data_IF_734682116641
#
_entry.id   IF_734682116641
#
_cell.length_a   1.000
_cell.length_b   1.000
_cell.length_c   1.000
_cell.angle_alpha   90.00
_cell.angle_beta   90.00
_cell.angle_gamma   90.00
#
_symmetry.space_group_name_H-M   'P 1'
#
loop_
_entity.id
_entity.type
_entity.pdbx_description
1 polymer ?
#
# COMPACT_ATOMS: atom_id res chain seq x y z
N UNK A 1 4.73 12.11 53.82
CA UNK A 1 4.45 12.48 52.33
C UNK A 1 4.31 11.10 51.15
N UNK A 2 3.64 10.61 50.85
CA UNK A 2 3.59 9.42 50.02
C UNK A 2 3.97 9.80 49.02
N UNK A 3 5.23 9.33 48.33
CA UNK A 3 5.07 9.82 46.98
C UNK A 3 4.65 8.95 45.97
N UNK A 4 3.83 9.03 45.38
CA UNK A 4 3.11 8.47 44.50
C UNK A 4 3.82 8.41 42.85
N UNK A 5 4.18 7.54 43.02
CA UNK A 5 4.83 7.15 41.70
C UNK A 5 3.72 7.24 40.62
N UNK A 6 3.67 8.25 40.10
CA UNK A 6 2.88 8.47 38.76
C UNK A 6 3.39 7.07 37.90
N UNK A 7 2.80 5.72 37.71
CA UNK A 7 3.40 4.55 37.01
C UNK A 7 2.56 5.61 35.67
N UNK A 8 3.87 5.68 34.46
CA UNK A 8 3.62 6.00 33.44
C UNK A 8 2.76 4.97 32.58
N UNK A 9 1.71 4.68 32.62
CA UNK A 9 1.37 3.51 31.60
C UNK A 9 0.92 3.75 30.50
N UNK A 10 2.93 3.70 29.66
CA UNK A 10 3.09 4.04 28.45
C UNK A 10 2.34 2.42 27.45
N UNK A 11 1.20 2.84 27.21
CA UNK A 11 0.19 2.33 26.20
C UNK A 11 0.95 2.25 24.44
N UNK A 12 1.81 0.97 24.47
CA UNK A 12 2.41 1.09 23.68
C UNK A 12 1.74 0.21 22.46
N UNK A 13 2.10 0.35 21.52
CA UNK A 13 1.42 0.31 20.08
C UNK A 13 1.48 -1.42 19.86
N UNK A 14 0.90 -2.15 19.31
CA UNK A 14 1.33 -3.71 17.68
C UNK A 14 1.81 -2.98 16.90
N UNK A 15 2.78 -3.39 16.66
CA UNK A 15 3.37 -2.82 15.24
C UNK A 15 2.66 -3.26 14.07
N UNK A 16 2.45 -4.72 14.11
CA UNK A 16 1.90 -5.86 12.93
C UNK A 16 0.52 -6.20 14.81
N UNK A 17 -0.90 -6.67 13.95
CA UNK A 17 -1.38 -6.61 14.66
C UNK A 17 -2.10 -8.16 13.91
N UNK A 18 -2.73 -8.11 13.03
CA UNK A 18 -3.30 -9.19 12.17
C UNK A 18 -2.25 -9.80 10.91
N UNK A 19 -2.37 -11.27 11.14
CA UNK A 19 -1.75 -11.79 9.97
C UNK A 19 -2.52 -12.81 9.23
N UNK A 20 -2.24 -12.75 7.62
CA UNK A 20 -2.48 -13.97 7.10
C UNK A 20 -1.84 -14.91 6.31
N UNK A 21 -1.59 -15.77 6.75
CA UNK A 21 -0.42 -16.31 6.11
C UNK A 21 -0.95 -17.79 5.26
N UNK A 22 -0.40 -18.33 4.57
CA UNK A 22 -0.57 -19.41 4.06
C UNK A 22 0.84 -20.27 3.61
N UNK A 23 0.82 -21.42 4.47
CA UNK A 23 1.67 -22.87 4.36
C UNK A 23 1.71 -23.39 3.18
N UNK A 24 2.70 -23.15 2.10
CA UNK A 24 3.23 -23.67 1.48
C UNK A 24 3.52 -25.65 2.00
N UNK A 25 3.29 -26.59 1.02
CA UNK A 25 3.83 -27.83 1.19
C UNK A 25 3.70 -28.16 2.92
N UNK A 26 2.55 -27.81 3.60
CA UNK A 26 2.39 -28.19 5.21
C UNK A 26 1.31 -29.44 4.68
N UNK A 27 1.92 -30.42 5.98
CA UNK A 27 1.18 -31.76 6.51
C UNK A 27 0.47 -31.47 7.22
N UNK A 28 -1.07 -31.33 7.02
CA UNK A 28 -1.96 -30.98 7.96
C UNK A 28 -2.41 -32.66 9.20
N UNK A 29 -1.96 -33.01 8.94
CA UNK A 29 -1.27 -34.38 10.08
C UNK A 29 -1.29 -33.79 10.99
N UNK A 30 -0.01 -33.00 11.17
CA UNK A 30 0.41 -32.33 12.11
C UNK A 30 -0.32 -31.43 12.86
N UNK A 31 -1.17 -30.81 12.53
CA UNK A 31 -2.46 -29.84 13.20
C UNK A 31 -3.29 -31.05 13.43
N UNK A 32 -3.39 -31.98 13.22
CA UNK A 32 -4.93 -32.87 13.72
C UNK A 32 -4.64 -33.95 15.16
N UNK A 33 -2.91 -33.92 14.75
CA UNK A 33 -2.38 -34.95 16.07
C UNK A 33 -2.11 -33.91 17.39
N UNK A 34 -2.58 -32.25 17.36
CA UNK A 34 -1.83 -31.08 18.43
C UNK A 34 -3.02 -31.13 18.79
N UNK A 35 -3.20 -31.52 20.40
CA UNK A 35 -4.13 -31.54 21.50
C UNK A 35 -4.92 -29.85 21.51
N UNK A 36 -4.00 -28.81 21.20
CA UNK A 36 -4.11 -27.75 21.70
C UNK A 36 -5.53 -26.96 20.69
N UNK A 37 -5.18 -27.78 18.90
CA UNK A 37 -6.14 -27.67 17.77
C UNK A 37 -6.99 -28.68 17.75
N UNK A 38 -8.64 -28.00 17.88
CA UNK A 38 -9.44 -28.91 17.68
C UNK A 38 -10.55 -28.25 16.40
N UNK A 39 -10.28 -29.19 15.56
CA UNK A 39 -11.05 -28.55 14.09
C UNK A 39 -12.71 -29.11 14.45
N UNK A 40 -13.09 -28.28 13.39
CA UNK A 40 -14.58 -28.24 13.50
C UNK A 40 -14.68 -28.17 11.86
N UNK A 41 -15.57 -28.87 11.55
CA UNK A 41 -15.88 -28.25 9.90
C UNK A 41 -16.47 -27.53 9.93
N UNK A 42 -16.79 -26.25 8.81
CA UNK A 42 -17.67 -25.30 8.51
C UNK A 42 -17.75 -25.08 7.23
N UNK A 43 -19.15 -24.75 6.88
CA UNK A 43 -19.76 -24.53 5.72
C UNK A 43 -19.99 -22.78 5.60
N UNK A 44 -19.29 -22.25 4.99
CA UNK A 44 -19.69 -20.97 4.32
C UNK A 44 -20.10 -20.37 3.35
N UNK A 45 -21.45 -19.50 2.96
CA UNK A 45 -21.51 -18.86 1.64
C UNK A 45 -20.71 -17.64 1.61
N UNK A 46 -19.44 -17.74 0.43
CA UNK A 46 -18.54 -17.02 -0.30
C UNK A 46 -19.57 -15.77 -1.57
N UNK A 47 -19.33 -14.60 -1.48
CA UNK A 47 -19.48 -14.33 -2.48
C UNK A 47 -18.53 -14.43 -3.90
N UNK A 48 -18.52 -14.87 -5.42
CA UNK A 48 -16.91 -14.93 -5.85
C UNK A 48 -17.44 -13.17 -6.25
N UNK A 49 -15.92 -13.34 -7.37
CA UNK A 49 -16.21 -11.97 -8.20
C UNK A 49 -17.00 -11.53 -8.99
N UNK A 50 -18.30 -12.11 -9.24
CA UNK A 50 -19.03 -11.65 -10.06
C UNK A 50 -20.67 -11.81 -8.97
N UNK A 51 -20.54 -11.79 -7.77
CA UNK A 51 -22.06 -11.94 -6.83
C UNK A 51 -22.57 -13.15 -6.67
N UNK A 52 -21.93 -14.24 -7.23
CA UNK A 52 -22.48 -15.63 -7.10
C UNK A 52 -22.37 -15.92 -5.54
N UNK A 53 -23.16 -16.63 -5.12
CA UNK A 53 -22.57 -17.23 -3.95
C UNK A 53 -22.11 -18.77 -4.23
N UNK A 54 -20.72 -18.98 -3.41
CA UNK A 54 -20.17 -20.08 -3.50
C UNK A 54 -19.98 -20.30 -1.94
N UNK A 55 -20.23 -21.67 -2.03
CA UNK A 55 -20.15 -22.81 -0.80
C UNK A 55 -18.97 -23.16 -0.13
N UNK A 56 -18.22 -22.34 0.56
CA UNK A 56 -17.04 -22.59 1.01
C UNK A 56 -16.81 -23.66 2.45
N UNK A 57 -16.17 -24.65 2.12
CA UNK A 57 -16.07 -25.46 3.54
C UNK A 57 -14.48 -25.36 3.62
N UNK A 58 -14.19 -25.41 4.89
CA UNK A 58 -13.65 -25.72 5.55
C UNK A 58 -12.96 -26.09 6.88
N UNK A 59 -11.98 -26.71 7.45
CA UNK A 59 -12.14 -27.83 8.44
C UNK A 59 -11.07 -26.19 9.43
N UNK A 60 -12.06 -25.99 10.43
CA UNK A 60 -10.82 -24.43 11.52
C UNK A 60 -11.00 -25.12 12.65
N UNK A 61 -9.26 -24.82 13.41
CA UNK A 61 -9.92 -24.68 15.07
C UNK A 61 -9.29 -23.37 15.35
N UNK A 62 -9.62 -22.83 16.47
CA UNK A 62 -9.26 -21.89 16.81
C UNK A 62 -8.96 -21.76 18.20
N UNK A 63 -7.34 -21.26 18.10
CA UNK A 63 -6.75 -20.91 19.55
C UNK A 63 -6.02 -19.73 19.58
N UNK A 64 -6.13 -19.10 21.00
CA UNK A 64 -5.38 -17.78 21.49
C UNK A 64 -5.53 -16.68 20.41
N UNK A 65 -6.59 -16.93 19.76
CA UNK A 65 -7.46 -15.62 18.71
C UNK A 65 -6.51 -15.69 17.10
N UNK A 66 -6.12 -17.14 17.10
CA UNK A 66 -5.84 -17.37 15.81
C UNK A 66 -6.61 -18.48 14.78
N UNK A 67 -7.04 -17.95 14.32
CA UNK A 67 -7.65 -19.47 13.03
C UNK A 67 -7.12 -20.04 12.27
N UNK A 68 -6.76 -21.60 12.73
CA UNK A 68 -5.74 -22.31 11.65
C UNK A 68 -6.65 -23.28 10.94
N UNK A 69 -6.65 -23.07 9.85
CA UNK A 69 -7.58 -23.36 8.67
C UNK A 69 -7.15 -24.69 7.58
N UNK A 70 -7.57 -25.47 7.23
CA UNK A 70 -7.59 -26.37 6.31
C UNK A 70 -8.84 -26.21 5.23
N UNK A 71 -8.45 -26.22 4.17
CA UNK A 71 -9.41 -25.72 2.84
C UNK A 71 -9.54 -27.58 2.11
N UNK A 72 -10.75 -27.51 1.78
CA UNK A 72 -11.12 -28.38 0.81
C UNK A 72 -10.25 -28.71 -0.25
N UNK A 73 -9.52 -28.02 -0.68
CA UNK A 73 -8.50 -27.58 -1.57
C UNK A 73 -7.06 -28.03 -1.00
N UNK A 74 -7.33 -28.47 0.10
CA UNK A 74 -5.76 -28.96 0.55
C UNK A 74 -4.71 -27.21 1.40
N UNK A 75 -5.53 -26.42 1.40
CA UNK A 75 -4.30 -25.54 1.36
C UNK A 75 -3.91 -25.22 3.17
N UNK A 76 -3.24 -25.14 4.08
CA UNK A 76 -3.27 -24.65 5.13
C UNK A 76 -3.17 -22.96 5.13
N UNK A 77 -3.85 -22.55 6.34
CA UNK A 77 -3.59 -21.34 6.38
C UNK A 77 -3.41 -21.06 8.25
N UNK A 78 -2.82 -20.09 8.65
CA UNK A 78 -3.52 -19.42 9.80
C UNK A 78 -3.51 -17.66 9.66
N UNK A 79 -4.51 -17.48 10.43
CA UNK A 79 -5.10 -16.38 10.27
C UNK A 79 -5.61 -15.37 11.50
N UNK A 80 -5.60 -14.37 11.80
CA UNK A 80 -6.37 -13.74 13.05
C UNK A 80 -5.09 -12.63 13.59
N UNK A 81 -5.33 -12.48 14.76
CA UNK A 81 -4.79 -11.05 15.79
C UNK A 81 -3.43 -11.84 16.46
N UNK A 82 -2.04 -11.51 16.09
CA UNK A 82 -0.73 -12.52 16.47
C UNK A 82 -0.61 -11.56 18.20
N UNK A 83 -0.77 -10.26 18.06
CA UNK A 83 -1.30 -9.78 19.34
C UNK A 83 -2.11 -10.72 20.14
N UNK A 84 -3.26 -10.59 19.94
CA UNK A 84 -4.35 -11.59 21.21
C UNK A 84 -3.34 -13.39 21.02
N UNK A 85 -2.47 -13.24 20.26
CA UNK A 85 -2.24 -15.06 20.62
C UNK A 85 -1.06 -14.53 21.43
N UNK A 86 -0.53 -13.53 21.30
CA UNK A 86 0.83 -13.71 22.39
C UNK A 86 -0.07 -13.23 23.76
N UNK A 87 -1.09 -12.92 23.86
CA UNK A 87 -1.84 -12.30 25.44
C UNK A 87 -2.67 -13.65 25.79
N UNK A 88 -2.68 -14.79 25.36
CA UNK A 88 -3.22 -15.74 25.35
C UNK A 88 -4.67 -15.99 25.06
N UNK A 89 -4.64 -15.35 24.12
CA UNK A 89 -6.29 -15.13 23.70
C UNK A 89 -6.96 -14.04 24.55
N UNK A 90 -6.04 -13.28 25.54
CA UNK A 90 -7.17 -12.01 25.92
C UNK A 90 -7.08 -10.70 24.91
N UNK A 91 -7.19 -9.81 24.78
CA UNK A 91 -7.58 -8.66 25.05
C UNK A 91 -6.09 -7.96 24.22
N UNK A 92 -6.07 -7.07 22.82
CA UNK A 92 -5.07 -6.41 21.88
C UNK A 92 -4.73 -5.34 23.02
N UNK A 93 -5.09 -4.77 23.65
CA UNK A 93 -5.23 -3.44 24.15
C UNK A 93 -3.49 -2.68 24.46
N UNK A 94 -2.86 -3.90 25.38
CA UNK A 94 -1.77 -4.11 26.24
C UNK A 94 -0.70 -3.65 25.34
N UNK A 95 0.70 -3.23 25.94
CA UNK A 95 1.66 -3.20 24.84
C UNK A 95 2.27 -4.45 23.96
N UNK A 96 2.82 -4.03 23.11
CA UNK A 96 2.98 -5.31 21.99
C UNK A 96 3.96 -4.84 21.34
N UNK A 97 5.23 -4.97 21.37
CA UNK A 97 6.79 -4.43 21.20
C UNK A 97 6.64 -5.47 20.11
N UNK A 98 8.39 -4.79 19.06
CA UNK A 98 8.89 -5.54 18.13
C UNK A 98 9.40 -7.06 18.35
N UNK A 99 10.08 -6.63 19.64
CA UNK A 99 10.78 -8.04 20.71
C UNK A 99 9.20 -8.73 21.08
N UNK A 100 8.17 -8.91 21.15
CA UNK A 100 6.59 -9.59 21.92
C UNK A 100 6.64 -10.26 20.15
N UNK A 101 6.52 -9.44 18.92
CA UNK A 101 6.21 -9.67 18.31
C UNK A 101 6.70 -10.92 17.27
N UNK A 102 8.27 -10.84 17.63
CA UNK A 102 9.57 -11.98 16.97
C UNK A 102 9.06 -13.16 17.94
N UNK A 103 9.02 -13.48 19.28
CA UNK A 103 8.68 -14.16 20.14
C UNK A 103 7.04 -15.00 19.83
N UNK A 104 6.37 -14.23 19.43
CA UNK A 104 4.86 -14.91 19.30
C UNK A 104 5.00 -15.52 17.88
N UNK A 105 5.96 -15.35 16.83
CA UNK A 105 6.06 -15.68 15.60
C UNK A 105 7.44 -16.95 16.12
N UNK A 106 7.89 -16.86 16.82
CA UNK A 106 8.82 -18.42 17.07
C UNK A 106 7.74 -19.51 17.72
N UNK A 107 7.08 -18.90 18.81
CA UNK A 107 5.52 -19.53 19.68
C UNK A 107 4.95 -20.36 18.25
N UNK A 108 4.46 -19.66 17.03
CA UNK A 108 4.23 -20.33 15.85
C UNK A 108 4.88 -21.69 15.11
N UNK A 109 6.16 -21.74 16.00
CA UNK A 109 7.14 -22.59 15.17
C UNK A 109 6.33 -24.27 15.66
N UNK A 110 6.16 -23.94 17.18
CA UNK A 110 5.43 -25.04 17.79
C UNK A 110 4.17 -25.85 17.47
N UNK A 111 3.54 -25.32 16.27
CA UNK A 111 2.35 -25.79 15.62
C UNK A 111 3.43 -25.96 13.98
N UNK A 112 4.01 -25.91 13.77
CA UNK A 112 5.14 -26.67 12.49
C UNK A 112 5.17 -25.23 11.41
N UNK A 113 4.33 -24.10 11.95
CA UNK A 113 4.80 -22.83 11.15
C UNK A 113 6.26 -22.35 10.71
N UNK A 114 6.92 -22.86 9.45
CA UNK A 114 8.35 -22.63 9.18
C UNK A 114 8.46 -20.90 8.89
N UNK A 115 8.61 -20.18 8.84
CA UNK A 115 8.32 -18.65 9.00
C UNK A 115 8.84 -18.00 7.27
N UNK A 116 10.04 -18.74 7.02
CA UNK A 116 10.19 -18.40 5.53
C UNK A 116 9.79 -19.32 4.53
N UNK A 117 8.71 -20.30 5.27
CA UNK A 117 8.34 -20.87 4.13
C UNK A 117 6.65 -20.15 4.35
N UNK A 118 6.01 -19.70 4.99
CA UNK A 118 4.74 -18.78 5.47
C UNK A 118 4.40 -17.58 5.01
N UNK A 119 3.91 -17.82 3.49
CA UNK A 119 3.63 -16.97 2.46
C UNK A 119 2.48 -15.91 3.40
N UNK A 120 3.03 -14.57 3.25
CA UNK A 120 2.07 -13.55 3.83
C UNK A 120 0.79 -13.38 2.76
N UNK A 121 -0.28 -13.60 2.85
CA UNK A 121 -1.70 -13.45 2.07
C UNK A 121 -2.33 -11.80 2.17
N UNK A 122 -2.27 -11.21 3.63
CA UNK A 122 -2.34 -10.12 4.31
C UNK A 122 -2.20 -9.59 5.91
N UNK A 123 -1.97 -8.90 5.76
CA UNK A 123 -1.79 -8.36 7.40
C UNK A 123 -1.82 -6.88 7.38
N UNK A 124 -1.82 -6.51 8.79
CA UNK A 124 -2.26 -5.18 9.32
C UNK A 124 -0.85 -4.66 10.11
N UNK A 125 -0.58 -3.41 9.56
CA UNK A 125 0.55 -2.89 10.23
C UNK A 125 0.40 -1.04 11.00
N UNK A 126 0.58 -0.54 11.96
CA UNK A 126 0.12 0.16 12.47
C UNK A 126 0.28 0.66 13.75
N UNK A 127 -0.04 1.86 13.70
CA UNK A 127 -0.10 2.43 15.80
C UNK A 127 -1.18 2.82 16.37
N UNK A 128 -1.32 2.66 17.94
CA UNK A 128 -1.54 3.23 19.05
C UNK A 128 -1.27 5.00 19.14
N UNK A 129 -1.65 5.54 19.16
CA UNK A 129 -0.95 6.87 19.22
C UNK A 129 -1.76 7.40 20.53
N UNK A 130 -1.22 7.55 21.75
CA UNK A 130 -1.53 8.50 22.95
C UNK A 130 -1.79 9.99 22.72
N UNK A 131 -3.49 10.88 22.84
CA UNK A 131 -3.33 12.02 22.29
C UNK A 131 -3.28 12.93 23.91
N UNK A 132 -2.16 13.63 24.20
CA UNK A 132 -1.98 14.45 24.98
C UNK A 132 -2.33 15.76 25.02
N UNK A 133 -2.59 16.68 24.14
CA UNK A 133 -3.30 17.79 23.52
C UNK A 133 -4.62 17.99 23.82
N UNK A 134 -4.58 18.45 24.73
CA UNK A 134 -6.26 19.38 25.45
C UNK A 134 -7.18 19.58 24.18
N UNK A 135 -6.48 20.30 23.31
CA UNK A 135 -7.39 20.75 21.69
C UNK A 135 -7.51 19.64 20.92
N UNK A 136 -7.23 18.33 20.82
CA UNK A 136 -7.66 17.08 20.19
C UNK A 136 -7.70 15.96 21.00
N UNK A 137 -8.64 15.55 20.13
CA UNK A 137 -9.63 14.02 20.71
C UNK A 137 -9.10 12.74 19.23
N UNK A 138 -9.57 11.13 19.90
CA UNK A 138 -9.85 10.65 18.98
C UNK A 138 -10.43 11.25 17.56
N UNK A 139 -11.24 11.55 18.07
CA UNK A 139 -12.33 12.30 16.99
C UNK A 139 -12.20 13.40 15.98
N UNK A 140 -11.08 14.07 16.72
CA UNK A 140 -10.40 15.00 15.68
C UNK A 140 -9.73 14.70 14.97
N UNK A 141 -8.91 13.33 15.02
CA UNK A 141 -7.54 12.69 13.82
C UNK A 141 -8.57 12.25 13.05
N UNK A 142 -9.46 10.96 13.02
CA UNK A 142 -10.50 10.48 12.15
C UNK A 142 -11.52 11.16 11.21
N UNK A 143 -11.82 12.11 11.85
CA UNK A 143 -12.65 13.35 11.68
C UNK A 143 -12.00 14.68 10.64
N UNK A 144 -10.60 14.59 10.86
CA UNK A 144 -9.60 15.50 9.99
C UNK A 144 -9.46 14.91 8.56
N UNK A 145 -9.28 13.44 8.43
CA UNK A 145 -9.06 13.06 7.22
C UNK A 145 -10.28 13.42 6.30
N UNK A 146 -10.36 14.29 5.74
CA UNK A 146 -11.26 14.84 4.69
C UNK A 146 -11.31 14.32 3.10
N UNK A 147 -10.01 13.65 2.62
CA UNK A 147 -10.15 13.21 1.50
C UNK A 147 -9.03 12.19 1.40
N UNK A 148 -9.42 10.85 0.78
CA UNK A 148 -8.26 10.20 0.33
C UNK A 148 -8.70 9.50 -0.78
N UNK A 149 -8.14 8.74 -1.62
CA UNK A 149 -8.47 7.63 -2.58
C UNK A 149 -8.93 6.33 -2.05
N UNK A 150 -10.13 6.09 -2.28
CA UNK A 150 -10.75 4.69 -2.26
C UNK A 150 -12.39 4.88 -2.05
N UNK A 151 -12.39 4.17 -1.44
CA UNK A 151 -13.84 4.09 -0.80
C UNK A 151 -14.36 3.89 0.28
N UNK A 152 -14.74 5.16 1.37
CA UNK A 152 -15.14 5.34 2.92
C UNK A 152 -15.90 4.70 3.54
N UNK A 153 -15.70 4.33 4.57
CA UNK A 153 -16.60 3.34 5.30
C UNK A 153 -16.46 3.87 6.54
N UNK A 154 -17.66 3.89 7.40
CA UNK A 154 -17.28 4.14 9.09
C UNK A 154 -16.95 2.75 9.79
N UNK A 155 -16.46 3.37 10.76
CA UNK A 155 -15.86 2.27 11.78
C UNK A 155 -16.88 2.52 13.07
N UNK A 156 -17.64 1.39 12.91
CA UNK A 156 -18.61 1.61 14.05
C UNK A 156 -17.83 0.53 15.51
N UNK A 157 -18.62 1.13 16.71
CA UNK A 157 -18.37 0.54 17.76
C UNK A 157 -18.66 -1.12 17.87
N UNK A 158 -18.51 -2.01 18.36
CA UNK A 158 -19.03 -3.14 18.44
C UNK A 158 -20.76 -3.56 18.60
N UNK A 159 -21.49 -2.75 19.27
CA UNK A 159 -22.85 -2.71 19.69
C UNK A 159 -23.27 -1.90 18.29
N UNK A 160 -22.50 -1.03 17.52
CA UNK A 160 -22.64 -0.74 16.54
C UNK A 160 -23.57 0.66 16.39
N UNK A 161 -23.71 1.56 17.87
CA UNK A 161 -24.38 2.77 17.99
C UNK A 161 -23.20 3.61 18.16
N UNK A 162 -21.69 3.64 18.02
CA UNK A 162 -21.13 4.73 17.74
C UNK A 162 -20.34 4.60 17.03
N UNK A 163 -20.04 6.16 15.94
CA UNK A 163 -18.84 6.10 15.34
C UNK A 163 -17.44 6.41 16.18
N UNK A 164 -16.64 5.22 16.05
CA UNK A 164 -15.16 4.98 16.45
C UNK A 164 -14.55 6.13 15.59
N UNK A 165 -14.61 5.54 14.11
CA UNK A 165 -13.40 5.78 13.60
C UNK A 165 -13.79 6.08 11.61
N UNK A 166 -12.99 6.06 10.45
CA UNK A 166 -12.84 6.09 9.59
C UNK A 166 -11.80 5.00 8.78
N UNK A 167 -12.72 4.68 7.90
CA UNK A 167 -11.26 3.62 6.97
C UNK A 167 -11.49 3.82 5.33
N UNK A 168 -10.52 3.65 5.07
CA UNK A 168 -10.35 4.18 3.49
C UNK A 168 -10.07 3.17 2.62
N UNK A 169 -10.71 2.27 1.90
CA UNK A 169 -10.72 1.57 1.45
C UNK A 169 -10.24 1.43 -0.44
N UNK A 170 -9.39 0.49 -0.80
CA UNK A 170 -9.02 0.11 -1.90
C UNK A 170 -8.75 -1.14 -2.12
N UNK A 171 -8.42 -1.34 -3.73
CA UNK A 171 -8.25 -2.80 -4.04
C UNK A 171 -7.14 -3.53 -3.38
N UNK A 172 -6.02 -2.45 -3.12
CA UNK A 172 -4.70 -3.32 -2.51
C UNK A 172 -4.32 -3.27 -0.77
N UNK A 173 -5.14 -1.63 -0.71
CA UNK A 173 -5.10 -2.10 1.13
C UNK A 173 -6.09 -1.05 1.54
N UNK A 174 -6.58 -1.08 2.92
CA UNK A 174 -7.12 0.06 3.45
C UNK A 174 -6.20 0.61 4.39
N UNK A 175 -6.91 1.80 4.61
CA UNK A 175 -6.39 2.81 6.10
C UNK A 175 -7.19 3.19 6.74
N UNK A 176 -7.16 2.35 8.00
CA UNK A 176 -8.13 2.66 8.91
C UNK A 176 -7.94 3.98 10.09
N UNK A 177 -8.52 4.65 10.86
CA UNK A 177 -8.20 5.89 11.70
C UNK A 177 -9.36 5.90 12.70
N UNK A 178 -8.99 5.55 13.99
CA UNK A 178 -10.29 5.07 14.91
C UNK A 178 -9.85 5.23 16.49
N UNK A 179 -10.85 5.36 17.16
CA UNK A 179 -10.51 5.29 18.43
C UNK A 179 -10.09 4.20 19.32
N UNK A 180 -8.98 3.59 19.66
CA UNK A 180 -8.56 2.22 20.15
C UNK A 180 -9.14 2.28 21.28
N UNK A 181 -9.76 3.13 22.37
CA UNK A 181 -9.56 3.31 23.65
C UNK A 181 -11.43 3.01 23.86
N UNK A 182 -12.18 3.32 22.66
CA UNK A 182 -13.73 2.53 22.82
C UNK A 182 -13.80 1.83 22.40
N UNK A 183 -13.02 0.94 21.14
CA UNK A 183 -12.75 -0.09 20.33
C UNK A 183 -12.38 -1.28 21.14
N UNK A 184 -11.84 -1.16 21.90
CA UNK A 184 -11.22 -2.27 22.69
C UNK A 184 -11.17 -1.71 24.32
N UNK A 185 -12.41 -1.07 24.82
CA UNK A 185 -12.90 -0.89 25.99
C UNK A 185 -11.60 -0.41 27.44
N UNK A 186 -11.02 0.31 26.90
CA UNK A 186 -9.81 0.35 27.87
C UNK A 186 -10.11 1.49 28.65
N UNK A 187 -9.38 0.98 29.93
CA UNK A 187 -9.85 1.75 31.13
C UNK A 187 -8.18 2.94 31.21
N UNK A 188 -8.11 3.71 30.61
CA UNK A 188 -7.33 4.63 30.11
C UNK A 188 -7.70 6.00 30.33
N UNK A 189 -7.17 6.80 31.11
CA UNK A 189 -7.13 8.25 31.20
C UNK A 189 -6.34 9.31 30.12
N UNK A 190 -5.95 8.60 28.53
CA UNK A 190 -5.51 9.47 28.01
C UNK A 190 -6.57 8.27 26.70
N UNK A 191 -6.80 9.51 25.86
CA UNK A 191 -7.27 9.41 24.20
C UNK A 191 -6.29 8.23 23.62
N UNK A 192 -7.00 7.76 22.91
CA UNK A 192 -6.43 6.55 21.90
C UNK A 192 -6.31 6.45 20.72
N UNK A 193 -5.74 7.50 19.61
CA UNK A 193 -5.87 7.11 18.06
C UNK A 193 -5.25 5.72 17.60
N UNK A 194 -5.76 4.68 17.18
CA UNK A 194 -5.00 3.96 16.28
C UNK A 194 -5.08 4.31 14.47
N UNK A 195 -4.01 4.47 14.25
CA UNK A 195 -3.53 4.72 12.46
C UNK A 195 -2.73 3.26 11.62
N UNK A 196 -3.46 2.85 11.17
CA UNK A 196 -3.39 1.31 10.54
C UNK A 196 -3.16 1.06 9.23
N UNK A 197 -2.91 0.13 8.44
CA UNK A 197 -2.74 -0.31 6.56
C UNK A 197 -2.91 -1.30 7.20
N UNK A 198 -4.37 -2.21 6.42
CA UNK A 198 -4.36 -3.25 6.18
C UNK A 198 -3.25 -3.63 4.97
N UNK A 199 -2.53 -4.50 4.68
CA UNK A 199 -2.62 -4.74 2.86
C UNK A 199 -3.35 -5.60 2.58
N UNK A 200 -4.23 -5.64 1.78
CA UNK A 200 -5.16 -6.95 1.10
C UNK A 200 -4.66 -7.62 0.25
N UNK A 201 -3.86 -7.20 -0.71
CA UNK A 201 -2.42 -7.65 -1.62
C UNK A 201 -1.35 -7.22 -1.61
N UNK A 202 -0.48 -8.63 -1.83
CA UNK A 202 0.72 -8.06 -1.43
C UNK A 202 1.68 -7.71 -2.35
N UNK A 203 0.96 -7.50 -3.36
CA UNK A 203 1.50 -6.76 -4.86
C UNK A 203 2.58 -5.73 -4.32
N UNK A 204 1.80 -4.61 -3.94
CA UNK A 204 2.86 -3.70 -2.98
C UNK A 204 3.73 -3.28 -2.26
N UNK A 205 3.71 -4.60 -1.61
CA UNK A 205 4.73 -5.14 -0.63
C UNK A 205 5.75 -5.98 -1.40
N UNK A 206 5.29 -6.79 -1.56
CA UNK A 206 6.62 -7.40 -2.47
C UNK A 206 7.54 -6.75 -2.68
N UNK A 207 7.16 -5.34 -3.48
CA UNK A 207 8.96 -4.26 -3.72
C UNK A 207 9.63 -4.22 -2.93
N UNK A 208 9.37 -4.39 -1.49
CA UNK A 208 9.90 -3.91 -0.45
C UNK A 208 10.69 -5.94 0.08
N UNK A 209 10.40 -6.59 -0.62
CA UNK A 209 11.28 -7.82 -0.52
C UNK A 209 10.28 -8.54 0.57
N UNK A 210 9.02 -7.63 1.06
CA UNK A 210 8.06 -8.53 2.24
C UNK A 210 7.38 -9.68 1.57
N UNK A 211 7.59 -10.89 2.22
CA UNK A 211 6.82 -12.09 1.11
C UNK A 211 6.46 -13.24 2.00
N UNK A 212 6.98 -13.15 3.10
CA UNK A 212 6.69 -14.33 3.87
C UNK A 212 6.94 -14.02 5.30
N UNK A 213 6.62 -14.34 6.59
CA UNK A 213 6.14 -14.15 7.90
C UNK A 213 7.62 -13.58 8.25
N UNK A 214 8.84 -14.13 7.96
CA UNK A 214 10.41 -14.32 8.72
C UNK A 214 10.56 -12.09 7.80
N UNK A 215 9.81 -12.06 6.75
CA UNK A 215 10.27 -10.50 6.38
C UNK A 215 9.88 -9.84 7.10
N UNK A 216 8.74 -10.12 8.14
CA UNK A 216 8.27 -9.02 8.94
C UNK A 216 9.19 -9.15 10.45
N UNK A 217 9.84 -10.17 10.65
CA UNK A 217 10.94 -9.86 11.31
C UNK A 217 12.31 -9.78 11.62
N UNK A 218 12.55 -8.38 10.09
CA UNK A 218 13.52 -8.19 9.43
C UNK A 218 13.30 -6.41 9.97
N UNK A 219 14.02 -5.91 10.82
CA UNK A 219 13.83 -4.38 11.14
C UNK A 219 14.11 -3.42 10.44
N UNK A 220 14.67 -3.75 9.30
CA UNK A 220 14.91 -2.99 8.08
C UNK A 220 13.88 -2.83 7.10
N UNK A 221 13.37 -4.34 6.87
CA UNK A 221 12.17 -4.47 6.51
C UNK A 221 11.25 -3.21 6.92
N UNK A 222 10.96 -3.21 8.03
CA UNK A 222 9.98 -2.31 8.70
C UNK A 222 10.01 -0.79 9.04
N UNK A 223 11.26 -0.76 9.18
CA UNK A 223 11.65 0.60 8.80
C UNK A 223 11.47 0.89 7.25
N UNK A 224 11.89 0.49 6.56
CA UNK A 224 11.18 0.89 5.04
C UNK A 224 9.74 1.12 4.78
N UNK A 225 9.56 -0.02 5.50
CA UNK A 225 7.43 -0.40 4.83
C UNK A 225 6.73 1.37 5.94
N UNK A 226 7.66 1.33 7.18
CA UNK A 226 7.11 2.77 8.17
C UNK A 226 7.09 3.64 7.15
N UNK A 227 7.74 3.70 6.29
CA UNK A 227 8.60 5.34 5.91
C UNK A 227 7.74 5.25 4.87
N UNK A 228 7.83 3.82 3.50
CA UNK A 228 7.51 4.03 2.17
C UNK A 228 5.49 3.67 1.86
N UNK A 229 5.10 3.54 3.36
CA UNK A 229 3.80 2.64 3.59
C UNK A 229 3.16 3.92 4.36
N UNK A 230 3.18 3.59 5.46
CA UNK A 230 2.36 4.20 6.87
C UNK A 230 2.74 5.71 6.34
N UNK A 231 3.74 6.03 6.70
CA UNK A 231 3.99 7.84 6.78
C UNK A 231 3.42 8.34 5.30
N UNK A 232 4.06 7.58 4.17
CA UNK A 232 3.17 8.03 3.18
C UNK A 232 2.09 7.98 2.77
N UNK A 233 1.32 6.82 3.67
CA UNK A 233 -0.72 7.00 3.60
C UNK A 233 -1.02 8.42 4.14
N UNK A 234 -0.15 8.94 5.42
CA UNK A 234 -0.65 10.12 6.36
C UNK A 234 -0.23 11.00 4.62
N UNK A 235 0.98 11.52 3.98
CA UNK A 235 0.86 12.63 3.21
C UNK A 235 0.29 12.37 1.83
N UNK A 236 0.37 10.98 1.63
CA UNK A 236 -1.57 11.24 0.27
C UNK A 236 -2.83 11.83 0.48
N UNK A 237 -3.33 11.16 2.15
CA UNK A 237 -4.98 12.10 2.40
C UNK A 237 -4.23 13.37 2.79
N UNK A 238 -5.58 14.03 2.73
CA UNK A 238 -6.17 16.00 2.90
C UNK A 238 -6.67 15.77 4.32
N UNK A 239 -6.05 16.50 4.96
CA UNK A 239 -6.55 16.86 6.54
C UNK A 239 -7.23 18.24 6.36
N UNK A 240 -7.93 18.07 7.35
CA UNK A 240 -8.65 19.26 7.84
C UNK A 240 -9.40 19.42 9.05
N UNK A 241 -9.15 19.84 10.37
CA UNK A 241 -9.61 20.25 11.63
C UNK A 241 -10.83 21.31 11.37
N UNK A 242 -11.52 21.38 11.72
CA UNK A 242 -12.91 22.50 11.78
C UNK A 242 -12.49 23.12 13.07
N UNK A 243 -12.06 22.57 13.46
CA UNK A 243 -11.55 23.61 15.33
C UNK A 243 -10.37 24.26 15.15
N UNK A 244 -9.87 23.80 14.03
CA UNK A 244 -8.43 24.72 13.86
C UNK A 244 -8.40 25.67 12.69
N UNK A 245 -9.61 26.59 12.37
CA UNK A 245 -10.22 27.29 11.41
C UNK A 245 -8.86 28.90 11.33
N UNK A 246 -8.18 28.66 9.76
CA UNK A 246 -7.52 29.70 9.79
C UNK A 246 -8.10 30.92 9.78
N UNK A 247 -7.72 32.07 10.74
CA UNK A 247 -8.09 33.34 10.33
C UNK A 247 -8.76 33.90 8.80
N UNK A 248 -9.36 33.88 8.67
CA UNK A 248 -9.86 34.15 7.00
C UNK A 248 -10.30 35.56 6.61
N UNK A 249 -10.30 36.08 7.75
CA UNK A 249 -10.29 37.79 7.83
C UNK A 249 -9.02 38.01 6.72
N UNK A 250 -7.81 37.48 7.39
CA UNK A 250 -6.72 37.75 6.51
C UNK A 250 -6.21 37.45 5.35
N UNK A 251 -6.92 36.48 4.62
CA UNK A 251 -7.23 36.16 3.36
C UNK A 251 -7.47 36.94 2.33
N UNK A 252 -7.03 37.28 1.48
CA UNK A 252 -7.56 37.07 -0.16
C UNK A 252 -8.48 37.28 -0.54
N UNK A 253 -9.49 37.71 -1.23
CA UNK A 253 -10.64 37.31 -1.17
C UNK A 253 -10.84 35.74 -2.54
N UNK A 254 -9.71 35.65 -3.39
CA UNK A 254 -9.46 34.32 -3.92
C UNK A 254 -8.89 33.24 -3.14
N UNK A 255 -8.50 33.64 -2.20
CA UNK A 255 -7.97 32.56 -1.25
C UNK A 255 -8.94 32.08 -0.64
N UNK A 256 -10.04 32.92 -0.05
CA UNK A 256 -11.17 32.49 1.09
C UNK A 256 -11.87 31.66 -0.02
N UNK A 257 -11.95 32.31 -1.48
CA UNK A 257 -13.25 31.38 -2.23
C UNK A 257 -12.77 29.88 -2.39
N UNK A 258 -10.87 29.65 -2.32
CA UNK A 258 -10.58 28.25 -2.77
C UNK A 258 -10.43 27.58 -1.71
N UNK A 259 -10.39 28.45 -0.19
CA UNK A 259 -9.99 27.64 0.74
C UNK A 259 -11.39 26.77 1.62
N UNK A 260 -12.61 27.82 1.05
CA UNK A 260 -14.08 27.39 1.12
C UNK A 260 -14.52 25.77 0.70
N UNK A 261 -13.81 25.93 -0.88
CA UNK A 261 -13.89 24.65 -1.69
C UNK A 261 -12.69 23.67 -1.30
N UNK A 262 -11.88 23.87 -1.06
CA UNK A 262 -10.47 23.08 -0.47
C UNK A 262 -11.19 22.22 0.86
N UNK A 263 -11.75 23.04 2.10
CA UNK A 263 -12.54 22.14 3.24
C UNK A 263 -13.65 21.79 2.52
N UNK A 264 -14.21 21.35 1.98
CA UNK A 264 -15.73 20.62 1.46
C UNK A 264 -15.25 19.31 1.03
N UNK A 265 -14.99 17.94 1.65
CA UNK A 265 -14.78 16.49 1.32
C UNK A 265 -15.83 16.38 -0.27
N UNK A 266 -16.89 16.81 -0.43
CA UNK A 266 -17.09 16.93 -1.98
C UNK A 266 -16.51 17.13 -2.85
N UNK A 267 -15.98 17.99 -2.63
CA UNK A 267 -14.98 19.14 -3.44
C UNK A 267 -13.92 18.01 -4.18
N UNK A 268 -13.65 17.48 -3.47
CA UNK A 268 -12.58 16.59 -3.72
C UNK A 268 -12.52 15.50 -4.40
N UNK A 269 -14.12 14.59 -4.43
CA UNK A 269 -14.40 13.56 -4.82
C UNK A 269 -15.09 13.53 -6.15
N UNK A 270 -15.92 15.31 -6.08
CA UNK A 270 -17.06 15.27 -7.52
C UNK A 270 -16.39 16.06 -8.48
N UNK A 271 -15.11 16.47 -8.37
CA UNK A 271 -14.50 17.43 -9.22
C UNK A 271 -13.31 16.30 -10.18
N UNK A 272 -13.76 16.55 -11.18
CA UNK A 272 -13.33 15.45 -12.03
C UNK A 272 -11.76 15.84 -12.53
N UNK A 273 -11.07 16.15 -11.91
CA UNK A 273 -9.60 16.57 -11.82
C UNK A 273 -8.91 15.28 -12.25
N UNK A 274 -7.67 15.98 -13.10
CA UNK A 274 -6.45 15.53 -12.93
C UNK A 274 -5.56 15.15 -11.80
N UNK A 275 -5.15 13.79 -11.93
CA UNK A 275 -4.14 13.61 -10.82
C UNK A 275 -2.85 14.51 -10.04
N UNK A 276 -2.93 15.34 -11.31
CA UNK A 276 -1.29 16.70 -11.39
C UNK A 276 -2.63 17.75 -10.84
N UNK A 277 -3.46 17.98 -11.00
CA UNK A 277 -4.42 19.29 -10.57
C UNK A 277 -4.78 19.11 -9.00
N UNK A 278 -5.22 17.77 -8.50
CA UNK A 278 -5.71 17.64 -7.29
C UNK A 278 -4.45 17.29 -6.57
N UNK A 279 -3.37 16.97 -6.71
CA UNK A 279 -1.94 16.97 -6.50
C UNK A 279 -1.67 18.82 -6.10
N UNK A 280 -1.80 19.49 -7.03
CA UNK A 280 -1.65 20.99 -6.81
C UNK A 280 -2.37 21.73 -5.66
N UNK A 281 -3.61 21.75 -5.77
CA UNK A 281 -4.39 22.02 -5.15
C UNK A 281 -4.54 21.67 -3.97
N UNK A 282 -4.22 19.93 -3.26
CA UNK A 282 -3.68 19.33 -2.34
C UNK A 282 -2.36 20.23 -1.28
N UNK A 283 -0.95 20.67 -2.46
CA UNK A 283 -0.16 21.36 -1.88
C UNK A 283 -0.20 22.61 -1.57
N UNK A 284 -1.21 23.35 -2.39
CA UNK A 284 -1.89 24.60 -1.50
C UNK A 284 -2.50 24.80 -0.89
N UNK A 285 -3.38 23.99 -0.59
CA UNK A 285 -4.55 23.51 0.60
C UNK A 285 -3.35 23.29 1.99
N UNK A 286 -2.55 22.67 1.51
CA UNK A 286 -1.64 21.88 2.82
C UNK A 286 -0.71 23.80 3.46
N UNK A 287 -0.20 24.49 2.37
CA UNK A 287 0.80 25.64 3.08
C UNK A 287 -0.30 26.49 3.36
N UNK A 288 -1.55 26.61 3.09
CA UNK A 288 -2.85 27.70 4.03
C UNK A 288 -3.04 27.17 5.08
N UNK A 289 -3.08 25.93 5.42
CA UNK A 289 -3.41 25.43 7.01
C UNK A 289 -2.23 25.67 7.61
N UNK A 290 -0.88 25.28 7.29
CA UNK A 290 0.42 25.97 8.43
C UNK A 290 0.47 27.04 7.97
N UNK A 291 0.20 27.65 7.24
CA UNK A 291 0.80 29.11 7.21
C UNK A 291 -0.70 30.31 8.60
N UNK A 292 -1.84 29.44 8.56
CA UNK A 292 -2.76 30.32 9.18
C UNK A 292 -3.78 29.39 10.22
N UNK A 293 -3.71 28.18 10.17
CA UNK A 293 -4.18 27.41 11.23
C UNK A 293 -4.07 27.03 12.16
N UNK A 294 -4.50 27.33 13.57
CA UNK A 294 -3.69 27.04 14.74
C UNK A 294 -3.00 26.32 15.25
N UNK A 295 -3.57 24.97 14.42
CA UNK A 295 -2.52 23.45 14.54
C UNK A 295 -2.62 23.27 13.34
N UNK A 296 -1.48 21.93 12.94
CA UNK A 296 -1.91 21.37 11.67
C UNK A 296 -1.80 19.86 12.39
N UNK A 297 -2.96 18.94 12.08
CA UNK A 297 -3.45 17.43 12.70
C UNK A 297 -2.47 16.51 11.68
N UNK A 298 -2.51 17.36 10.60
CA UNK A 298 -1.57 16.47 10.09
C UNK A 298 0.08 16.08 10.11
N UNK A 299 0.46 17.23 10.71
CA UNK A 299 1.77 17.02 10.91
C UNK A 299 1.96 16.59 12.29
N UNK A 300 0.87 16.83 13.07
CA UNK A 300 0.82 16.42 14.66
C UNK A 300 1.13 14.98 14.51
N UNK A 301 0.02 13.91 13.79
CA UNK A 301 -0.38 12.92 13.24
C UNK A 301 1.39 12.49 13.05
N UNK A 302 1.74 12.97 11.73
CA UNK A 302 3.46 12.42 11.53
C UNK A 302 3.72 12.28 12.70
N UNK A 303 4.26 13.43 13.20
CA UNK A 303 5.22 13.43 14.38
C UNK A 303 4.87 12.37 15.72
N UNK A 304 3.75 12.27 15.77
CA UNK A 304 3.13 10.99 17.10
C UNK A 304 3.67 9.25 15.91
N UNK A 305 3.46 9.36 14.89
CA UNK A 305 3.47 8.34 14.15
C UNK A 305 5.15 8.14 14.34
N UNK A 306 6.31 8.79 14.06
CA UNK A 306 7.15 8.66 14.27
C UNK A 306 8.15 8.84 16.06
N UNK A 307 7.67 9.28 16.55
CA UNK A 307 7.95 9.26 18.02
C UNK A 307 7.34 7.65 18.22
N UNK A 308 6.28 7.29 18.10
CA UNK A 308 5.77 5.87 18.74
C UNK A 308 6.47 4.89 17.68
N UNK A 309 6.78 4.27 16.45
CA UNK A 309 7.62 3.99 15.55
C UNK A 309 8.88 3.78 16.54
N UNK A 310 9.54 4.87 17.02
CA UNK A 310 10.90 4.51 17.41
C UNK A 310 10.71 4.19 18.38
N UNK A 311 10.14 4.53 19.50
CA UNK A 311 10.23 3.73 21.50
C UNK A 311 9.33 2.14 20.71
N UNK A 312 8.93 2.04 19.74
CA UNK A 312 8.26 0.28 19.74
C UNK A 312 9.56 -0.35 18.91
N UNK A 313 10.50 0.20 17.91
CA UNK A 313 11.36 -0.22 17.25
C UNK A 313 12.97 -0.30 18.10
N UNK A 314 13.11 0.35 18.69
CA UNK A 314 14.56 0.41 19.82
C UNK A 314 14.15 -0.12 21.08
N UNK A 315 13.04 -0.78 21.30
CA UNK A 315 12.92 -1.42 22.64
C UNK A 315 14.34 -2.45 23.22
N UNK A 316 14.62 -2.14 24.57
CA UNK A 316 16.13 -2.78 24.78
C UNK A 316 16.10 -4.16 24.81
N UNK A 317 14.78 -5.29 24.13
CA UNK A 317 14.91 -6.27 24.70
C UNK A 317 15.99 -6.72 23.84
N UNK A 318 16.67 -6.60 22.73
CA UNK A 318 17.54 -7.58 21.61
C UNK A 318 18.57 -8.25 22.06
N UNK A 319 18.50 -9.00 21.76
CA UNK A 319 20.01 -9.88 21.63
C UNK A 319 20.82 -9.13 20.33
N UNK A 320 21.56 -8.41 21.22
CA UNK A 320 22.68 -7.95 20.07
C UNK A 320 23.71 -8.74 19.40
N UNK A 321 23.10 -9.41 18.31
CA UNK A 321 23.97 -9.75 17.34
C UNK A 321 25.50 -9.07 16.88
N UNK A 322 25.99 -9.37 18.16
CA UNK A 322 27.39 -8.91 17.63
C UNK A 322 28.25 -9.74 16.83
N UNK A 323 28.07 -9.50 15.61
CA UNK A 323 28.69 -9.85 14.33
C UNK A 323 28.20 -9.24 12.73
N UNK A 324 28.24 -7.63 12.75
CA UNK A 324 28.15 -7.28 11.41
C UNK A 324 28.91 -5.79 11.86
N UNK A 325 30.07 -5.67 11.44
CA UNK A 325 31.01 -4.40 11.54
C UNK A 325 29.87 -3.39 10.94
N UNK A 326 30.08 -2.62 11.64
CA UNK A 326 29.96 -0.61 11.06
C UNK A 326 29.43 -0.37 9.98
N UNK A 327 28.14 -0.18 9.93
CA UNK A 327 28.22 1.66 8.50
C UNK A 327 26.81 2.19 9.99
N UNK A 328 27.32 2.72 10.58
CA UNK A 328 26.75 4.00 11.27
C UNK A 328 25.85 5.12 10.20
N UNK A 329 25.27 4.94 9.76
CA UNK A 329 24.80 6.48 9.10
C UNK A 329 23.54 6.98 10.42
N UNK A 330 24.21 7.71 10.74
CA UNK A 330 23.58 8.55 11.69
C UNK A 330 22.66 9.77 11.05
N UNK A 331 21.71 9.63 11.59
CA UNK A 331 20.86 10.76 11.77
C UNK A 331 20.40 11.84 12.29
N UNK A 332 21.47 12.36 12.22
CA UNK A 332 21.45 13.86 12.98
C UNK A 332 22.29 14.68 12.12
N UNK A 333 22.54 15.41 11.57
CA UNK A 333 23.20 16.97 10.90
C UNK A 333 22.72 17.91 11.07
N UNK A 334 22.52 18.94 12.20
CA UNK A 334 22.81 19.89 12.38
C UNK A 334 23.83 20.94 11.93
N UNK A 335 23.87 21.73 11.18
CA UNK A 335 24.60 22.63 10.89
C UNK A 335 25.25 22.72 11.81
N UNK A 336 26.95 23.11 12.01
CA UNK A 336 27.89 23.54 12.44
C UNK A 336 28.69 24.14 11.39
N UNK A 337 28.96 25.44 10.86
CA UNK A 337 30.06 26.16 9.82
C UNK A 337 31.11 25.90 11.02
N UNK A 338 32.07 25.83 9.85
CA UNK A 338 33.69 25.75 10.35
C UNK A 338 34.40 25.99 9.01
N UNK A 339 35.05 27.03 8.75
CA UNK A 339 35.96 27.24 7.85
C UNK A 339 36.99 26.81 8.22
N UNK A 340 37.64 26.29 6.42
CA UNK A 340 38.34 25.29 5.87
C UNK A 340 39.14 25.76 5.08
N UNK A 341 40.49 26.68 5.24
CA UNK A 341 41.59 27.06 4.53
C UNK A 341 41.82 26.12 3.33
N UNK A 342 42.36 26.37 1.70
CA UNK A 342 42.30 25.71 0.59
C UNK A 342 43.30 24.82 0.73
N UNK A 343 42.66 23.65 -0.02
CA UNK A 343 43.83 22.93 -1.07
C UNK A 343 43.00 23.07 -2.26
N UNK A 344 43.90 23.67 -3.07
CA UNK A 344 43.94 23.73 -4.47
C UNK A 344 43.26 22.17 -5.60
N UNK A 345 42.32 22.34 -5.49
CA UNK A 345 41.57 21.14 -6.61
C UNK A 345 41.47 21.20 -7.55
N UNK A 346 41.86 20.62 -8.91
CA UNK A 346 41.18 20.60 -9.71
C UNK A 346 40.21 20.40 -10.15
N UNK A 347 39.30 21.27 -10.68
CA UNK A 347 38.01 21.13 -11.18
C UNK A 347 37.84 20.60 -12.31
N UNK A 348 37.53 19.31 -11.97
CA UNK A 348 37.23 18.44 -13.04
C UNK A 348 35.89 19.11 -13.67
N UNK A 349 35.98 19.45 -15.29
CA UNK A 349 34.80 19.94 -15.89
C UNK A 349 33.52 18.74 -15.89
N UNK A 350 32.48 18.84 -15.96
CA UNK A 350 31.17 18.11 -16.18
C UNK A 350 30.38 19.33 -16.91
N UNK A 351 29.37 17.79 -17.93
CA UNK A 351 28.74 18.49 -18.80
C UNK A 351 27.55 17.61 -18.94
N UNK A 352 26.58 18.27 -19.03
CA UNK A 352 25.24 18.07 -19.37
C UNK A 352 25.38 16.56 -20.51
N UNK A 353 24.58 15.44 -19.68
CA UNK A 353 24.49 14.79 -20.86
C UNK A 353 23.89 14.32 -22.00
N UNK A 354 22.80 15.88 -21.82
CA UNK A 354 21.79 15.62 -22.92
C UNK A 354 22.07 16.57 -24.25
N UNK A 355 22.93 17.65 -23.73
CA UNK A 355 23.18 18.78 -24.72
C UNK A 355 24.63 19.09 -24.61
N UNK A 356 25.31 19.00 -23.81
CA UNK A 356 26.92 18.86 -23.25
C UNK A 356 27.30 20.29 -22.45
N UNK A 357 26.34 20.93 -22.67
CA UNK A 357 26.50 22.08 -22.14
C UNK A 357 27.74 22.15 -20.83
N UNK A 358 28.59 22.93 -20.08
CA UNK A 358 29.20 23.04 -19.59
C UNK A 358 28.40 23.31 -17.70
N UNK A 359 28.73 22.28 -16.81
CA UNK A 359 27.57 22.51 -15.66
C UNK A 359 28.36 22.25 -15.01
N UNK A 360 29.99 22.54 -14.43
CA UNK A 360 30.86 22.36 -13.79
C UNK A 360 30.06 23.26 -12.12
N UNK A 361 29.98 24.33 -12.35
CA UNK A 361 29.06 25.23 -11.08
C UNK A 361 27.94 24.33 -10.72
N UNK A 362 27.38 23.68 -11.02
CA UNK A 362 26.18 23.04 -10.27
C UNK A 362 26.54 21.84 -9.03
N UNK A 363 25.43 21.50 -8.48
CA UNK A 363 25.71 20.39 -7.59
C UNK A 363 26.59 19.23 -7.72
N UNK A 364 27.10 18.49 -6.91
CA UNK A 364 27.93 17.63 -7.01
C UNK A 364 27.55 16.39 -7.93
N UNK A 365 25.81 15.98 -7.69
CA UNK A 365 25.18 14.89 -8.33
C UNK A 365 24.67 15.20 -9.61
N UNK A 366 25.02 16.77 -9.93
CA UNK A 366 23.61 17.57 -11.40
C UNK A 366 24.33 16.24 -12.75
N UNK A 367 23.63 16.02 -13.32
CA UNK A 367 23.95 15.23 -14.23
C UNK A 367 23.39 15.85 -15.85
N UNK A 368 22.53 17.14 -15.36
CA UNK A 368 21.95 17.78 -16.54
C UNK A 368 21.86 19.62 -16.36
N UNK A 369 21.77 20.13 -17.45
CA UNK A 369 22.12 21.80 -16.99
C UNK A 369 20.67 22.45 -16.47
N UNK A 370 21.19 23.17 -15.73
CA UNK A 370 19.53 23.91 -14.82
C UNK A 370 18.40 24.60 -15.88
N UNK A 371 18.97 24.99 -17.18
CA UNK A 371 18.05 25.48 -17.51
C UNK A 371 17.35 25.39 -18.39
N UNK A 372 17.21 23.40 -17.91
CA UNK A 372 16.49 22.73 -18.83
C UNK A 372 15.36 21.44 -18.23
N UNK A 373 14.02 21.64 -17.70
CA UNK A 373 12.99 21.11 -17.58
C UNK A 373 13.20 20.03 -19.14
N UNK A 374 13.91 20.95 -20.47
CA UNK A 374 13.63 20.43 -21.77
C UNK A 374 14.57 19.12 -21.81
N UNK A 375 16.13 19.25 -21.25
CA UNK A 375 17.07 17.97 -20.84
C UNK A 375 16.66 17.33 -20.33
N UNK A 376 16.10 17.50 -19.07
CA UNK A 376 15.75 16.12 -17.96
C UNK A 376 14.70 15.66 -18.70
N UNK A 377 13.64 16.79 -19.52
CA UNK A 377 12.71 15.69 -19.69
C UNK A 377 12.70 15.06 -20.79
N UNK A 378 13.73 15.54 -21.93
CA UNK A 378 14.26 14.54 -23.24
C UNK A 378 15.01 13.14 -22.89
N UNK A 379 16.04 13.39 -22.11
CA UNK A 379 16.49 11.87 -21.16
C UNK A 379 15.62 11.15 -20.99
N UNK A 380 14.74 11.48 -19.99
CA UNK A 380 13.42 10.83 -19.36
C UNK A 380 12.87 10.12 -20.41
N UNK A 381 12.06 10.80 -21.89
CA UNK A 381 11.50 10.50 -22.46
C UNK A 381 12.01 9.29 -23.28
N UNK A 382 13.63 9.50 -23.89
CA UNK A 382 14.38 8.54 -24.48
C UNK A 382 14.54 7.28 -23.50
N UNK A 383 14.88 7.30 -22.24
CA UNK A 383 14.37 6.00 -21.07
C UNK A 383 13.65 5.66 -21.50
N UNK A 384 12.01 6.27 -20.91
CA UNK A 384 10.85 5.81 -21.24
C UNK A 384 10.26 4.77 -22.66
N UNK A 385 10.92 5.79 -23.64
CA UNK A 385 10.90 4.99 -25.43
C UNK A 385 11.75 3.81 -25.60
N UNK A 386 12.95 3.76 -24.99
CA UNK A 386 13.27 2.42 -25.22
C UNK A 386 12.77 1.78 -24.22
N UNK A 387 12.29 1.75 -22.94
CA UNK A 387 11.72 0.73 -22.27
C UNK A 387 10.58 0.09 -22.60
N UNK A 388 9.87 0.46 -23.26
CA UNK A 388 8.60 0.51 -23.97
C UNK A 388 9.09 0.07 -25.52
N UNK A 389 10.14 0.29 -25.99
CA UNK A 389 10.85 -0.72 -27.72
C UNK A 389 11.09 -2.24 -26.88
N UNK A 390 11.92 -2.17 -25.81
CA UNK A 390 12.17 -3.42 -25.48
C UNK A 390 11.22 -4.07 -24.76
N UNK A 391 10.19 -3.46 -24.23
CA UNK A 391 8.72 -4.41 -23.70
C UNK A 391 7.92 -4.62 -24.62
N UNK A 392 8.21 -4.14 -25.96
CA UNK A 392 7.50 -4.12 -27.34
C UNK A 392 8.00 -5.55 -27.78
N UNK A 393 9.62 -5.40 -28.00
CA UNK A 393 10.32 -6.60 -28.74
C UNK A 393 9.96 -8.06 -28.08
N UNK A 394 9.94 -7.99 -26.79
CA UNK A 394 9.53 -8.86 -26.35
C UNK A 394 8.66 -9.76 -26.48
N UNK A 395 7.61 -9.02 -26.73
CA UNK A 395 5.83 -9.35 -26.88
C UNK A 395 5.54 -9.81 -28.45
N UNK A 396 6.64 -8.94 -29.40
CA UNK A 396 6.49 -9.49 -30.74
C UNK A 396 7.01 -11.03 -30.86
N UNK A 397 8.28 -11.15 -30.29
CA UNK A 397 8.52 -12.31 -30.02
C UNK A 397 8.03 -13.47 -29.28
N UNK A 398 7.84 -13.02 -28.52
CA UNK A 398 6.36 -14.09 -27.90
C UNK A 398 5.23 -14.69 -29.07
N UNK A 399 4.03 -13.53 -29.69
CA UNK A 399 3.48 -13.53 -30.93
C UNK A 399 4.52 -14.89 -32.00
N UNK A 400 5.17 -14.47 -32.14
CA UNK A 400 5.89 -15.12 -33.13
C UNK A 400 6.58 -16.87 -32.87
N UNK A 401 6.60 -16.87 -31.79
CA UNK A 401 7.14 -18.61 -31.49
C UNK A 401 5.23 -18.70 -30.93
N UNK A 402 4.56 -18.21 -30.88
CA UNK A 402 3.14 -18.57 -30.63
C UNK A 402 2.56 -18.70 -32.37
N UNK A 403 2.46 -18.29 -33.41
CA UNK A 403 2.14 -18.55 -34.48
C UNK A 403 2.90 -19.81 -35.10
N UNK A 404 4.46 -19.60 -34.61
CA UNK A 404 5.01 -20.90 -34.77
C UNK A 404 5.06 -21.85 -34.67
N UNK A 405 3.89 -22.39 -33.64
CA UNK A 405 4.15 -23.20 -32.75
C UNK A 405 2.31 -23.92 -33.21
N UNK A 406 1.71 -23.14 -33.30
CA UNK A 406 0.30 -23.54 -34.05
C UNK A 406 0.05 -24.44 -35.20
N UNK A 407 -0.71 -25.09 -34.45
CA UNK A 407 -1.02 -26.70 -34.89
C UNK A 407 -2.03 -26.61 -36.03
N UNK A 408 -2.71 -27.70 -36.85
CA UNK A 408 -3.71 -27.21 -37.78
C UNK A 408 -5.30 -27.02 -36.72
N UNK A 409 -5.59 -27.19 -35.39
CA UNK A 409 -6.18 -26.48 -34.72
C UNK A 409 -6.48 -25.51 -34.11
N UNK A 410 -6.82 -24.49 -35.19
CA UNK A 410 -6.98 -22.84 -34.74
C UNK A 410 -7.97 -21.87 -34.91
N UNK A 411 -8.69 -21.51 -33.97
CA UNK A 411 -9.78 -20.50 -34.48
C UNK A 411 -9.28 -19.61 -34.02
N UNK A 412 -9.63 -18.51 -35.01
CA UNK A 412 -9.25 -17.35 -34.84
C UNK A 412 -10.20 -15.85 -35.27
N UNK A 413 -11.38 -15.51 -33.66
CA UNK A 413 -12.20 -14.68 -33.98
C UNK A 413 -11.71 -13.55 -33.29
N UNK A 414 -12.12 -12.11 -34.87
CA UNK A 414 -12.02 -10.99 -34.85
C UNK A 414 -13.06 -10.32 -34.35
N UNK A 415 -12.90 -9.29 -33.41
CA UNK A 415 -14.22 -8.55 -32.56
C UNK A 415 -13.60 -7.04 -33.20
N UNK A 416 -14.98 -6.62 -33.69
CA UNK A 416 -14.81 -5.10 -33.90
C UNK A 416 -15.92 -4.46 -33.01
N UNK A 417 -15.92 -3.75 -31.93
CA UNK A 417 -16.75 -3.05 -31.26
C UNK A 417 -17.12 -1.77 -31.81
N UNK A 418 -18.51 -1.59 -32.80
CA UNK A 418 -19.06 -0.74 -33.25
C UNK A 418 -19.55 0.39 -32.21
N UNK A 419 -19.51 -0.05 -30.91
CA UNK A 419 -20.15 1.17 -30.20
C UNK A 419 -19.32 2.55 -29.44
N UNK A 420 -18.07 2.74 -29.60
CA UNK A 420 -17.22 3.69 -28.75
C UNK A 420 -17.49 5.00 -30.17
N UNK A 421 -18.36 5.69 -29.28
CA UNK A 421 -18.52 7.54 -29.71
C UNK A 421 -17.06 7.36 -30.30
N UNK A 422 -17.07 8.34 -31.22
CA UNK A 422 -15.51 8.95 -32.46
C UNK A 422 -15.11 9.92 -31.27
N UNK A 423 -13.94 9.98 -30.71
CA UNK A 423 -13.40 10.59 -29.76
C UNK A 423 -12.54 11.28 -30.71
N UNK A 424 -12.37 13.18 -30.92
CA UNK A 424 -11.94 14.14 -32.22
C UNK A 424 -10.25 13.40 -31.76
N UNK A 425 -8.96 13.19 -33.08
CA UNK A 425 -8.10 12.67 -32.86
C UNK A 425 -7.88 11.03 -32.34
N UNK A 426 -8.35 10.03 -32.31
CA UNK A 426 -8.19 8.86 -31.68
C UNK A 426 -8.71 7.66 -33.13
N UNK A 427 -8.15 7.11 -33.21
CA UNK A 427 -8.33 5.68 -34.26
C UNK A 427 -9.60 5.17 -34.05
N UNK A 428 -10.97 5.21 -34.26
CA UNK A 428 -11.69 4.70 -34.52
C UNK A 428 -12.02 3.43 -34.36
N UNK A 429 -11.09 2.75 -34.38
CA UNK A 429 -11.57 0.90 -34.30
C UNK A 429 -10.05 0.12 -33.42
N UNK A 430 -10.30 -0.29 -32.10
CA UNK A 430 -9.47 -1.03 -31.53
C UNK A 430 -9.78 -2.39 -32.34
N UNK A 431 -8.66 -2.91 -32.94
CA UNK A 431 -8.94 -4.27 -33.54
C UNK A 431 -8.55 -5.17 -32.38
N UNK A 432 -9.73 -6.59 -31.99
CA UNK A 432 -9.51 -6.89 -30.77
C UNK A 432 -9.11 -8.15 -31.60
N UNK A 433 -8.37 -9.36 -30.90
CA UNK A 433 -8.34 -10.87 -31.75
C UNK A 433 -8.67 -11.78 -30.26
N UNK A 434 -8.95 -12.79 -30.66
CA UNK A 434 -9.18 -14.00 -29.39
C UNK A 434 -8.49 -15.19 -30.28
N UNK A 435 -7.33 -15.32 -29.86
CA UNK A 435 -6.92 -16.84 -29.92
C UNK A 435 -7.14 -18.02 -29.36
N UNK A 436 -7.48 -19.23 -29.82
CA UNK A 436 -7.86 -20.41 -28.61
C UNK A 436 -6.49 -21.12 -29.40
N UNK A 437 -6.16 -21.60 -28.33
CA UNK A 437 -4.67 -23.02 -28.97
C UNK A 437 -4.95 -23.67 -27.42
N UNK A 438 -4.82 -25.02 -28.61
CA UNK A 438 -5.20 -25.88 -26.86
C UNK A 438 -6.24 -25.94 -25.76
N UNK A 439 -7.21 -25.61 -26.36
CA UNK A 439 -8.41 -24.96 -25.86
C UNK A 439 -8.42 -23.81 -24.95
N UNK A 440 -7.07 -23.13 -24.62
CA UNK A 440 -7.10 -21.95 -23.80
C UNK A 440 -7.38 -20.87 -25.01
N UNK A 441 -8.37 -19.86 -24.40
CA UNK A 441 -8.38 -18.63 -25.47
C UNK A 441 -7.38 -17.19 -24.92
N UNK A 442 -6.71 -16.72 -25.63
CA UNK A 442 -5.49 -15.80 -25.41
C UNK A 442 -6.23 -14.19 -26.59
N UNK A 443 -6.54 -13.51 -25.70
CA UNK A 443 -6.88 -11.77 -25.71
C UNK A 443 -5.52 -10.99 -26.48
N UNK A 444 -5.82 -10.55 -27.56
CA UNK A 444 -4.81 -9.42 -28.22
C UNK A 444 -4.93 -8.13 -28.98
N UNK A 445 -4.92 -7.03 -28.21
CA UNK A 445 -5.73 -5.69 -28.53
C UNK A 445 -4.85 -4.70 -29.23
N UNK A 446 -5.44 -3.97 -30.03
CA UNK A 446 -4.95 -2.57 -30.42
C UNK A 446 -3.76 -2.90 -31.49
N UNK A 447 -2.36 -2.30 -30.74
CA UNK A 447 -0.92 -2.81 -31.49
C UNK A 447 -0.47 -4.09 -31.76
N UNK A 448 -0.91 -4.89 -30.49
CA UNK A 448 -0.34 -6.42 -30.51
C UNK A 448 -1.40 -7.41 -31.64
N UNK A 449 -2.79 -6.86 -31.28
CA UNK A 449 -3.55 -7.40 -32.50
C UNK A 449 -3.55 -7.44 -33.54
N UNK A 450 -3.05 -5.91 -33.88
CA UNK A 450 -2.31 -6.31 -35.43
C UNK A 450 -1.29 -6.42 -36.54
N UNK A 451 -0.24 -6.67 -35.26
CA UNK A 451 0.93 -7.27 -35.22
C UNK A 451 0.62 -8.83 -35.03
N UNK A 452 -0.16 -9.18 -34.78
CA UNK A 452 -0.40 -11.23 -34.57
C UNK A 452 -1.13 -11.16 -36.29
N UNK A 453 -1.94 -10.44 -36.81
CA UNK A 453 -2.96 -10.29 -38.06
C UNK A 453 -1.80 -10.55 -38.95
N UNK A 454 -0.91 -9.39 -38.79
CA UNK A 454 0.19 -9.49 -40.21
C UNK A 454 1.08 -10.51 -39.89
N UNK A 455 1.79 -10.79 -39.03
CA UNK A 455 2.14 -12.24 -38.70
C UNK A 455 1.93 -13.63 -39.47
N UNK A 456 0.39 -13.52 -39.05
CA UNK A 456 -0.29 -14.93 -38.99
C UNK A 456 -0.40 -14.73 -40.60
N UNK A 457 -0.85 -13.88 -41.54
CA UNK A 457 -0.95 -13.47 -42.52
C UNK A 457 -0.11 -14.27 -43.39
N UNK A 458 1.09 -13.37 -42.97
CA UNK A 458 2.55 -13.97 -43.93
C UNK A 458 2.83 -15.74 -43.88
N UNK A 459 2.17 -15.79 -42.18
CA UNK A 459 2.86 -17.41 -42.39
C UNK A 459 1.89 -18.29 -43.14
N UNK A 460 0.18 -18.04 -42.80
CA UNK A 460 -0.85 -18.69 -43.15
C UNK A 460 -1.47 -18.89 -44.59
N UNK A 461 -0.60 -18.11 -45.71
CA UNK A 461 -1.63 -18.04 -47.12
C UNK A 461 -3.03 -18.13 -46.82
N UNK A 462 -3.85 -17.56 -45.25
CA UNK A 462 -4.77 -18.48 -45.07
C UNK A 462 -5.85 -17.07 -45.44
N UNK A 463 -6.94 -16.79 -46.17
CA UNK A 463 -8.00 -16.05 -45.99
C UNK A 463 -8.36 -15.92 -44.73
N UNK A 464 -8.37 -14.79 -44.14
CA UNK A 464 -9.11 -14.54 -42.32
C UNK A 464 -11.09 -14.33 -43.06
N UNK A 465 -11.62 -15.27 -42.61
CA UNK A 465 -12.83 -15.36 -42.62
C UNK A 465 -13.50 -14.18 -41.35
N UNK A 466 -14.45 -13.27 -41.51
CA UNK A 466 -14.35 -11.85 -40.91
C UNK A 466 -16.16 -12.57 -41.03
N UNK A 467 -16.34 -13.22 -39.64
CA UNK A 467 -17.56 -13.45 -39.12
C UNK A 467 -18.16 -12.23 -38.19
N UNK A 468 -19.04 -11.52 -39.27
CA UNK A 468 -19.71 -10.12 -38.16
C UNK A 468 -20.43 -10.93 -37.89
N UNK A 469 -21.06 -10.84 -36.00
CA UNK A 469 -21.99 -11.18 -35.42
C UNK A 469 -23.34 -10.90 -36.22
N UNK A 470 -24.25 -11.33 -36.80
CA UNK A 470 -25.50 -10.67 -36.91
C UNK A 470 -26.44 -10.51 -35.86
N UNK A 471 -27.03 -9.30 -35.87
CA UNK A 471 -28.03 -9.25 -35.05
C UNK A 471 -29.00 -10.14 -34.78
N UNK A 472 -29.25 -10.55 -33.95
CA UNK A 472 -30.24 -11.78 -33.41
C UNK A 472 -31.00 -10.77 -32.16
N UNK A 473 -31.57 -9.98 -32.62
CA UNK A 473 -32.81 -9.69 -31.88
C UNK A 473 -33.84 -10.56 -31.85
N UNK A 474 -33.82 -11.16 -30.06
CA UNK A 474 -35.06 -11.75 -29.84
C UNK A 474 -34.93 -11.00 -28.28
#
# INVERSE_FOLDING_TARGET
MPHFFLIKIYILSPLIDYINIYLSDFDFKLWQSDSRLQFQFKIADELDEYDNVIQTSSEIAQYKGLDFIHTLSGQCLVKGSIHRFFNAGGNNGNRFTFSNFIEAVEDLVSFGVVPDKAILRSFEFGLNLPIHEKHLSAKSFYNSIIYRSGEIEKCMSDDGNSLIGKQFITEDTTVKSYDKKQQAKLESTNEIVRYELRFRRMRLIKRLGITNLKDLTDKNKLIELFEKKLLKSVSESIYFDWKALPNTNKLPDYQKKKFLNWRNPKWWKEQSMTRKARNKNKISFEKLIQKHAKHDVKEILKQKLINEFSSVIESPNFPSDNNTQKKQGTLAGCIVNGNRVGETTTVKKKYCLTCGKEITGQKSDSKYCNDQRKCRDKAYNLKVSEKRQAKRSIKEKEIINLIKNLGNEFNLIRTTNPNRKKIKGVPSRKTSIIATIGGKKKYYHGADARFFLNEFDKRTKTKVVTQCPDDTRL
#
